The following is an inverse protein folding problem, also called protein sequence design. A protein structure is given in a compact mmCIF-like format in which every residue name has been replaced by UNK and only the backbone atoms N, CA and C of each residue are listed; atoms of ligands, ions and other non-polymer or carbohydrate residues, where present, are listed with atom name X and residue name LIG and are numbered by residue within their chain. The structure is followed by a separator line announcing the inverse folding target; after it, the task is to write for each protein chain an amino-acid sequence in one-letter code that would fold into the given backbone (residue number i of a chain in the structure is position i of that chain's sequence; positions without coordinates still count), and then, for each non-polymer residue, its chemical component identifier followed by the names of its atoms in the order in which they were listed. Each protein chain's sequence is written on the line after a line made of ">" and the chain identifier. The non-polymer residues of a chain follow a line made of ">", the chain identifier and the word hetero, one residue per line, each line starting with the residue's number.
data_IF_967804960899
#
_entry.id   IF_967804960899
#
_cell.length_a   1.000
_cell.length_b   1.000
_cell.length_c   1.000
_cell.angle_alpha   90.00
_cell.angle_beta   90.00
_cell.angle_gamma   90.00
#
_symmetry.space_group_name_H-M   'P 1'
#
loop_
_entity.id
_entity.type
_entity.pdbx_description
1 polymer ?
#
# COMPACT_ATOMS: atom_id res chain seq x y z
N UNK A 1 0.93 12.40 -10.33
CA UNK A 1 1.65 12.03 -9.84
C UNK A 1 2.74 10.98 -10.21
N UNK A 2 3.82 10.75 -9.18
CA UNK A 2 5.13 10.36 -9.56
C UNK A 2 5.29 8.65 -8.48
N UNK A 3 5.18 8.32 -9.38
CA UNK A 3 5.00 6.38 -8.67
C UNK A 3 6.19 6.04 -8.73
N UNK A 4 6.88 5.46 -6.88
CA UNK A 4 8.15 4.57 -7.23
C UNK A 4 8.29 3.58 -6.17
N UNK A 5 8.61 2.58 -7.26
CA UNK A 5 8.84 1.12 -5.98
C UNK A 5 9.91 1.05 -5.62
N UNK A 6 9.84 0.62 -4.54
CA UNK A 6 11.27 0.20 -3.93
C UNK A 6 11.04 -1.64 -3.79
N UNK A 7 11.84 -2.37 -5.27
CA UNK A 7 11.93 -3.84 -5.06
C UNK A 7 13.30 -4.29 -4.58
N UNK A 8 13.27 -5.47 -4.37
CA UNK A 8 14.38 -6.50 -3.82
C UNK A 8 14.01 -7.74 -3.98
N UNK A 9 14.46 -9.08 -4.52
CA UNK A 9 13.88 -10.34 -4.52
C UNK A 9 14.86 -10.94 -2.51
N UNK A 10 16.22 -10.27 -2.43
CA UNK A 10 15.69 -10.40 -0.70
C UNK A 10 15.47 -10.02 -0.21
N UNK A 11 15.37 -10.83 1.06
CA UNK A 11 14.89 -10.56 1.95
C UNK A 11 15.82 -9.57 3.13
N UNK A 12 15.18 -8.64 4.23
CA UNK A 12 16.57 -8.11 4.91
C UNK A 12 17.59 -7.15 3.99
N UNK A 13 17.27 -6.88 2.93
CA UNK A 13 17.81 -5.80 2.30
C UNK A 13 17.53 -4.14 2.71
N UNK A 14 16.48 -3.87 3.41
CA UNK A 14 16.18 -2.16 4.04
C UNK A 14 14.95 -1.85 2.71
N UNK A 15 14.58 -2.48 2.35
CA UNK A 15 13.15 -1.49 0.93
C UNK A 15 12.33 -1.16 2.10
N UNK A 16 12.02 -1.77 3.07
CA UNK A 16 11.03 -1.35 3.92
C UNK A 16 11.15 0.14 4.92
N UNK A 17 12.63 0.12 5.00
CA UNK A 17 13.32 1.50 5.67
C UNK A 17 13.52 2.30 4.71
N UNK A 18 13.88 1.82 3.27
CA UNK A 18 14.34 2.62 2.83
C UNK A 18 13.06 3.65 1.82
N UNK A 19 11.88 3.10 2.09
CA UNK A 19 10.56 3.20 1.50
C UNK A 19 9.86 4.58 2.54
N UNK A 20 10.05 4.06 4.22
CA UNK A 20 9.47 4.76 4.98
C UNK A 20 10.24 5.97 5.31
N UNK A 21 11.79 6.07 5.05
CA UNK A 21 12.51 7.15 5.56
C UNK A 21 12.16 7.69 4.12
N UNK A 22 12.08 7.89 2.54
CA UNK A 22 12.15 8.29 1.46
C UNK A 22 11.01 8.92 1.94
N UNK A 23 9.80 8.36 2.16
CA UNK A 23 8.32 8.40 2.14
C UNK A 23 8.33 9.89 3.53
N UNK A 24 8.79 9.35 4.53
CA UNK A 24 8.90 10.76 5.64
C UNK A 24 9.88 11.95 4.92
N UNK A 25 10.71 11.93 4.44
CA UNK A 25 11.55 12.79 4.19
C UNK A 25 11.01 13.91 2.98
N UNK A 26 10.00 13.31 2.25
CA UNK A 26 9.47 13.35 1.28
C UNK A 26 8.11 14.42 1.84
N UNK A 27 7.48 13.92 2.77
CA UNK A 27 6.59 14.81 3.56
C UNK A 27 6.93 15.80 4.41
N UNK A 28 8.45 15.75 4.75
CA UNK A 28 8.45 16.72 5.80
C UNK A 28 9.28 17.74 4.87
N UNK A 29 9.14 18.24 3.29
CA UNK A 29 9.63 18.90 2.57
C UNK A 29 8.33 19.72 1.46
N UNK A 30 7.50 19.49 2.22
CA UNK A 30 6.19 19.36 1.57
C UNK A 30 5.33 18.92 0.41
N UNK A 31 5.74 17.36 0.05
CA UNK A 31 5.16 17.12 -0.59
C UNK A 31 4.58 16.30 -0.29
N UNK A 32 2.73 15.83 -0.95
CA UNK A 32 1.17 14.64 -0.52
C UNK A 32 2.66 13.24 -0.78
N UNK A 33 2.38 12.64 0.29
CA UNK A 33 3.18 11.32 -0.14
C UNK A 33 1.92 10.07 0.46
N UNK A 34 1.85 8.70 -0.16
CA UNK A 34 1.10 7.98 -0.15
C UNK A 34 1.95 6.76 0.06
N UNK A 35 2.63 6.50 1.31
CA UNK A 35 3.43 4.69 1.35
C UNK A 35 2.19 3.67 1.10
N UNK A 36 2.64 3.01 -0.37
CA UNK A 36 1.68 1.80 -0.24
C UNK A 36 2.61 0.04 0.13
N UNK A 37 1.96 -0.58 1.23
CA UNK A 37 2.86 -1.90 1.62
C UNK A 37 2.31 -2.60 0.72
N UNK A 38 3.04 -3.43 0.30
CA UNK A 38 2.40 -4.57 -0.87
C UNK A 38 3.56 -6.16 -0.45
N UNK A 39 3.90 -6.11 0.70
CA UNK A 39 4.31 -7.18 1.39
C UNK A 39 3.61 -7.89 2.41
N UNK A 40 2.71 -8.65 2.16
CA UNK A 40 1.39 -9.73 3.53
C UNK A 40 2.25 -9.85 4.46
N UNK A 41 3.17 -9.40 4.96
CA UNK A 41 4.07 -9.40 6.79
C UNK A 41 4.08 -8.02 6.88
N UNK A 42 3.65 -7.12 6.06
CA UNK A 42 2.83 -5.64 7.30
C UNK A 42 3.83 -5.29 7.74
N UNK A 43 5.07 -4.98 6.94
CA UNK A 43 6.50 -4.51 7.94
C UNK A 43 6.61 -3.20 7.92
N UNK A 44 5.67 -2.67 6.88
CA UNK A 44 5.62 -1.15 6.28
C UNK A 44 4.42 -0.88 7.48
N UNK A 45 3.52 -0.92 7.38
CA UNK A 45 2.31 -1.07 8.24
C UNK A 45 2.58 -0.85 9.35
N UNK A 46 2.90 -2.36 10.45
CA UNK A 46 3.74 -2.03 11.66
C UNK A 46 4.29 -1.24 12.21
N UNK A 47 5.39 -0.67 11.43
CA UNK A 47 6.55 0.54 11.06
C UNK A 47 5.83 2.09 11.84
N UNK A 48 4.30 1.90 11.53
CA UNK A 48 3.44 3.12 11.50
C UNK A 48 2.51 2.55 12.95
N UNK A 49 2.82 1.66 13.51
CA UNK A 49 1.72 1.26 14.22
C UNK A 49 0.45 0.69 14.28
N UNK A 50 0.43 0.78 12.68
CA UNK A 50 -1.14 -0.12 11.95
C UNK A 50 -1.28 -1.65 12.37
N UNK A 51 -1.57 -2.19 13.08
CA UNK A 51 -1.61 -3.39 13.44
C UNK A 51 -2.82 -4.13 12.38
N UNK A 52 -1.76 -4.84 11.57
CA UNK A 52 -2.45 -5.33 10.31
C UNK A 52 -3.97 -6.64 10.49
N UNK A 53 -4.07 -7.04 12.16
CA UNK A 53 -5.01 -8.53 12.55
C UNK A 53 -6.18 -7.35 12.51
N UNK A 54 -6.29 -6.01 12.72
CA UNK A 54 -7.02 -5.31 13.39
C UNK A 54 -7.81 -4.61 12.47
N UNK A 55 -7.18 -4.74 10.99
CA UNK A 55 -7.22 -3.67 9.72
C UNK A 55 -8.79 -4.19 9.21
N UNK A 56 -10.12 -3.33 9.59
CA UNK A 56 -11.23 -3.13 8.67
C UNK A 56 -11.17 -3.56 7.15
N UNK A 57 -10.12 -2.80 6.51
CA UNK A 57 -9.67 -2.79 5.14
C UNK A 57 -8.45 -2.13 4.89
N UNK A 58 -7.26 -2.61 3.44
CA UNK A 58 -6.25 -2.86 3.38
C UNK A 58 -6.03 -2.40 2.22
N UNK A 59 -5.15 -3.04 1.66
CA UNK A 59 -4.35 -2.80 -0.83
C UNK A 59 -5.32 -4.35 -0.95
N UNK A 60 -5.54 -4.82 -0.36
CA UNK A 60 -6.06 -6.68 -0.63
C UNK A 60 -7.27 -6.55 -1.07
N UNK A 61 -8.59 -5.22 -0.65
CA UNK A 61 -9.59 -5.52 -0.90
C UNK A 61 -9.88 -4.41 -2.29
N UNK A 62 -8.55 -3.89 -2.45
CA UNK A 62 -8.48 -2.62 -3.87
C UNK A 62 -8.49 -4.13 -4.71
N UNK A 63 -7.35 -4.90 -4.58
CA UNK A 63 -7.17 -6.17 -5.49
C UNK A 63 -8.65 -6.96 -5.48
N UNK A 64 -9.03 -7.26 -4.06
CA UNK A 64 -9.99 -8.05 -4.18
C UNK A 64 -11.40 -7.24 -5.05
N UNK A 65 -11.81 -6.23 -5.22
CA UNK A 65 -12.80 -5.46 -5.86
C UNK A 65 -12.35 -4.34 -7.19
N UNK A 66 -11.84 -5.20 -8.11
CA UNK A 66 -11.27 -3.71 -8.97
C UNK A 66 -11.80 -3.28 -9.97
N UNK A 67 -13.18 -3.65 -10.02
CA UNK A 67 -14.11 -3.24 -10.53
C UNK A 67 -15.60 -2.03 -10.23
N UNK A 68 -15.50 -2.09 -8.85
CA UNK A 68 -16.32 -1.57 -8.20
C UNK A 68 -16.11 -0.90 -7.19
N UNK A 69 -14.70 -0.16 -6.74
CA UNK A 69 -14.40 0.41 -5.95
C UNK A 69 -14.65 1.73 -6.49
N UNK A 70 -15.70 2.91 -5.31
CA UNK A 70 -15.96 3.95 -5.27
C UNK A 70 -14.15 4.81 -5.03
N UNK A 71 -14.15 6.22 -5.31
CA UNK A 71 -13.11 6.72 -4.56
C UNK A 71 -13.43 6.78 -2.75
N UNK A 72 -14.10 6.90 -2.48
CA UNK A 72 -14.77 6.45 -0.66
C UNK A 72 -14.67 5.43 -0.50
N UNK A 73 -14.54 4.42 -0.87
CA UNK A 73 -13.91 2.70 -0.72
C UNK A 73 -12.15 3.09 -0.74
N UNK A 74 -11.86 3.96 -2.12
CA UNK A 74 -10.12 3.58 -1.54
C UNK A 74 -9.82 4.51 -0.24
N UNK A 75 -10.11 5.39 -0.01
CA UNK A 75 -10.34 6.68 1.22
C UNK A 75 -10.04 5.58 2.46
N UNK A 76 -10.94 4.79 2.46
CA UNK A 76 -11.75 4.18 3.61
C UNK A 76 -10.64 3.14 3.90
N UNK A 77 -9.34 2.62 2.93
CA UNK A 77 -8.55 1.56 2.92
C UNK A 77 -7.34 2.39 3.61
N UNK A 78 -7.20 3.95 3.85
CA UNK A 78 -6.49 4.79 4.12
C UNK A 78 -5.87 5.10 5.32
N UNK A 79 -4.74 4.95 6.26
CA UNK A 79 -4.39 4.75 7.11
C UNK A 79 -3.40 6.26 7.67
N UNK A 80 -3.90 7.11 8.56
CA UNK A 80 -2.96 8.62 8.45
C UNK A 80 -1.76 8.11 9.05
N UNK A 81 -0.68 9.06 8.89
CA UNK A 81 0.06 9.24 9.82
C UNK A 81 0.44 10.35 10.84
N UNK A 82 1.43 10.46 11.28
CA UNK A 82 1.76 11.82 12.61
C UNK A 82 2.28 13.09 11.43
N UNK A 83 2.40 12.76 10.38
CA UNK A 83 2.52 13.85 9.24
C UNK A 83 1.02 14.20 8.45
N UNK A 84 0.74 15.00 8.27
CA UNK A 84 -0.77 15.28 7.74
C UNK A 84 -0.63 15.38 5.99
N UNK A 85 0.95 15.03 5.57
CA UNK A 85 0.53 14.93 4.38
C UNK A 85 1.21 13.55 3.98
N UNK A 86 1.34 12.61 5.20
CA UNK A 86 1.75 11.42 4.38
C UNK A 86 0.48 10.57 5.17
N UNK A 87 0.06 9.68 4.33
CA UNK A 87 -1.00 8.40 4.42
C UNK A 87 -0.10 6.91 3.81
N UNK A 88 -0.79 6.03 4.39
CA UNK A 88 -0.44 4.70 4.51
C UNK A 88 -1.74 3.70 3.80
N UNK A 89 -1.04 3.36 2.92
CA UNK A 89 -2.04 1.98 2.53
C UNK A 89 -1.92 0.61 2.76
N UNK A 90 -2.02 -0.18 3.76
CA UNK A 90 -1.41 -1.11 4.55
C UNK A 90 -2.06 -2.46 3.95
N UNK A 91 -1.22 -3.20 4.39
CA UNK A 91 -1.20 -4.58 3.72
C UNK A 91 -1.59 -5.30 5.20
N UNK A 92 -1.97 -6.77 4.39
CA UNK A 92 -2.65 -7.65 5.52
C UNK A 92 -1.87 -8.87 5.06
N UNK A 93 -1.74 -9.94 5.80
CA UNK A 93 -1.77 -11.12 5.20
C UNK A 93 -2.33 -11.69 4.08
N UNK A 94 -3.68 -11.69 4.01
CA UNK A 94 -4.39 -11.78 2.80
C UNK A 94 -3.90 -11.46 1.55
N UNK A 95 -2.87 -10.79 1.42
CA UNK A 95 -2.55 -10.60 0.42
C UNK A 95 -1.41 -11.53 -0.67
N UNK A 96 -1.04 -12.28 0.51
CA UNK A 96 -0.12 -13.69 0.45
C UNK A 96 -1.40 -14.49 -0.80
N UNK A 97 -2.97 -14.53 -0.52
CA UNK A 97 -3.51 -15.21 -1.12
C UNK A 97 -3.59 -14.43 -2.61
N UNK A 98 -3.33 -13.53 -2.92
CA UNK A 98 -3.51 -13.18 -4.39
C UNK A 98 -2.67 -13.38 -5.38
N UNK A 99 -1.30 -14.01 -4.79
CA UNK A 99 -0.18 -14.58 -5.68
C UNK A 99 -0.88 -15.96 -6.66
N UNK A 100 -1.68 -16.52 -6.08
CA UNK A 100 -2.61 -18.21 -6.42
C UNK A 100 -3.47 -17.32 -6.95
N UNK A 101 -4.33 -16.34 -7.14
CA UNK A 101 -5.36 -15.95 -7.52
C UNK A 101 -5.40 -14.84 -9.55
N UNK A 102 -3.98 -14.02 -8.84
CA UNK A 102 -3.57 -12.84 -9.70
C UNK A 102 -3.00 -13.64 -10.70
N UNK A 103 -1.62 -14.81 -10.84
CA UNK A 103 -1.34 -15.08 -11.88
C UNK A 103 -1.73 -15.81 -13.04
N UNK A 104 -3.47 -15.48 -12.97
CA UNK A 104 -4.15 -15.74 -14.31
C UNK A 104 -5.80 -14.99 -14.93
N UNK A 105 -5.32 -13.50 -13.82
CA UNK A 105 -6.01 -12.61 -14.47
C UNK A 105 -5.84 -11.70 -15.27
N UNK A 106 -6.25 -11.50 -16.82
CA UNK A 106 -5.69 -10.14 -17.29
C UNK A 106 -6.16 -8.93 -16.64
N UNK A 107 -4.98 -8.15 -16.65
CA UNK A 107 -5.02 -6.33 -16.03
C UNK A 107 -5.48 -5.99 -14.62
N UNK A 108 -4.55 -7.48 -14.41
CA UNK A 108 -3.94 -7.29 -11.82
C UNK A 108 -3.28 -6.88 -11.82
N UNK A 109 -2.09 -6.10 -12.97
CA UNK A 109 -0.84 -5.44 -12.75
C UNK A 109 -1.35 -4.24 -13.08
N UNK A 110 -2.86 -3.53 -13.34
CA UNK A 110 -3.01 -2.41 -13.59
C UNK A 110 -4.08 -1.60 -12.08
N UNK A 111 -4.57 -2.51 -11.19
CA UNK A 111 -5.44 -2.67 -10.08
C UNK A 111 -5.04 -0.84 -9.41
N UNK A 112 -3.87 -1.12 -8.43
CA UNK A 112 -3.55 -0.11 -8.32
C UNK A 112 -3.81 1.60 -9.24
N UNK A 113 -2.96 1.57 -10.17
CA UNK A 113 -3.35 2.57 -10.74
C UNK A 113 -4.24 2.54 -11.46
N UNK A 114 -5.64 1.89 -11.91
CA UNK A 114 -6.55 2.16 -11.99
C UNK A 114 -7.20 3.09 -10.71
N UNK A 115 -7.16 2.27 -9.24
CA UNK A 115 -7.95 2.61 -8.23
C UNK A 115 -7.36 4.68 -7.67
N UNK A 116 -5.86 4.37 -8.13
CA UNK A 116 -5.54 5.42 -7.22
C UNK A 116 -5.60 6.63 -9.01
N UNK A 117 -5.96 6.83 -9.59
CA UNK A 117 -6.32 7.70 -10.84
C UNK A 117 -7.74 7.76 -11.37
N UNK A 118 -8.67 7.38 -10.23
CA UNK A 118 -9.86 8.03 -10.24
C UNK A 118 -10.03 9.34 -9.44
#
# INVERSE_FOLDING_TARGET
>A
MKIWTIANQKGGVGKTTTTVTLGGILAKRGYNVLLVDMDPHASLSYYFGIDSEELSSSVYDIFANPSGLSDDKVLDCLCPSKLDSLFILPSTMALATLDRSLGNQIGMGLVLKKALQQ
#
